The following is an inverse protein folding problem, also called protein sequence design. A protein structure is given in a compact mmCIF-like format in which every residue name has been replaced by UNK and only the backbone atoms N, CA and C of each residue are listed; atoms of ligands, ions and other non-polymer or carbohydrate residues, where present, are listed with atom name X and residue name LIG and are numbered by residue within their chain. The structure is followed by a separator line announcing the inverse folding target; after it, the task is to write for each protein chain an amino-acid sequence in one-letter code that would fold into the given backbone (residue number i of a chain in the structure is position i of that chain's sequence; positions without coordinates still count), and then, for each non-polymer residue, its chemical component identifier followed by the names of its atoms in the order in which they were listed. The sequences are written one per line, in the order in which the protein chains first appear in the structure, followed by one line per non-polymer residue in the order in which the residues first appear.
data_IF_730275804650
#
_entry.id   IF_730275804650
#
_cell.length_a   1.000
_cell.length_b   1.000
_cell.length_c   1.000
_cell.angle_alpha   90.00
_cell.angle_beta   90.00
_cell.angle_gamma   90.00
#
_symmetry.space_group_name_H-M   'P 1'
#
loop_
_entity.id
_entity.type
_entity.pdbx_description
1 polymer ?
#
# COMPACT_ATOMS: atom_id res chain seq x y z
N UNK A 1 17.36 -9.62 -25.27
CA UNK A 1 17.19 -10.03 -23.94
C UNK A 1 17.31 -8.26 -23.66
N UNK A 2 18.01 -7.65 -24.22
CA UNK A 2 18.54 -6.12 -23.85
C UNK A 2 17.82 -5.15 -23.85
N UNK A 3 16.41 -5.47 -24.63
CA UNK A 3 14.97 -4.56 -25.38
C UNK A 3 14.42 -4.44 -24.00
N UNK A 4 14.37 -5.70 -23.23
CA UNK A 4 13.13 -5.80 -22.23
C UNK A 4 13.63 -5.20 -21.11
N UNK A 5 14.94 -5.34 -20.76
CA UNK A 5 15.77 -4.57 -19.59
C UNK A 5 15.72 -3.25 -19.47
N UNK A 6 16.09 -2.32 -20.89
CA UNK A 6 16.09 -1.65 -20.98
C UNK A 6 14.39 -0.42 -20.89
N UNK A 7 13.80 -0.92 -20.92
CA UNK A 7 11.83 -0.90 -20.93
C UNK A 7 11.81 -0.67 -19.90
N UNK A 8 11.49 0.28 -18.54
CA UNK A 8 10.54 -0.13 -17.43
C UNK A 8 9.58 -0.77 -18.05
N UNK A 9 8.69 -0.79 -18.75
CA UNK A 9 7.30 -1.07 -18.73
C UNK A 9 7.45 -2.80 -19.46
N UNK A 10 8.22 -2.69 -20.43
CA UNK A 10 8.24 -4.50 -20.44
C UNK A 10 9.16 -5.31 -19.55
N UNK A 11 9.89 -4.79 -18.66
CA UNK A 11 10.96 -5.37 -17.53
C UNK A 11 9.58 -5.86 -16.49
N UNK A 12 8.40 -4.54 -16.41
CA UNK A 12 7.45 -4.82 -15.06
C UNK A 12 6.14 -5.87 -16.45
N UNK A 13 6.14 -5.84 -17.17
CA UNK A 13 5.25 -6.98 -17.55
C UNK A 13 5.83 -8.02 -17.85
N UNK A 14 6.76 -8.33 -18.00
CA UNK A 14 7.76 -9.87 -18.01
C UNK A 14 8.11 -10.34 -16.72
N UNK A 15 8.01 -9.35 -15.62
CA UNK A 15 8.27 -9.98 -14.58
C UNK A 15 7.30 -10.51 -13.95
N UNK A 16 6.01 -10.04 -14.00
CA UNK A 16 4.83 -10.32 -14.00
C UNK A 16 4.04 -11.10 -14.45
N UNK A 17 4.65 -11.84 -16.08
CA UNK A 17 4.41 -12.70 -16.89
C UNK A 17 4.77 -14.26 -16.08
N UNK A 18 6.24 -13.89 -15.46
CA UNK A 18 7.17 -14.82 -14.52
C UNK A 18 6.55 -15.23 -13.49
N UNK A 19 6.13 -14.15 -12.80
CA UNK A 19 5.47 -14.83 -11.73
C UNK A 19 4.10 -15.35 -11.92
N UNK A 20 3.07 -15.19 -12.68
CA UNK A 20 2.10 -16.24 -13.15
C UNK A 20 2.40 -17.67 -13.42
N UNK A 21 3.63 -17.64 -14.19
CA UNK A 21 4.12 -18.86 -14.46
C UNK A 21 4.12 -19.59 -13.59
N UNK A 22 4.83 -19.00 -12.63
CA UNK A 22 5.20 -19.67 -11.57
C UNK A 22 4.80 -20.33 -10.08
N UNK A 23 3.20 -19.19 -10.26
CA UNK A 23 2.50 -19.69 -9.19
C UNK A 23 1.61 -20.99 -9.97
N UNK A 24 1.35 -20.59 -11.05
CA UNK A 24 0.78 -21.98 -11.89
C UNK A 24 1.92 -23.36 -11.64
N UNK A 25 3.15 -22.98 -12.17
CA UNK A 25 3.72 -24.76 -11.76
C UNK A 25 3.80 -24.83 -10.25
N UNK A 26 3.46 -23.97 -9.38
CA UNK A 26 3.32 -24.40 -7.60
C UNK A 26 1.77 -24.61 -7.48
N UNK A 27 0.87 -24.06 -7.86
CA UNK A 27 -0.02 -25.00 -7.92
C UNK A 27 -0.47 -26.18 -8.34
N UNK A 28 0.42 -27.01 -9.17
CA UNK A 28 -0.09 -28.27 -9.96
C UNK A 28 -0.57 -29.48 -9.12
N UNK A 29 0.05 -29.06 -7.83
CA UNK A 29 -0.62 -30.42 -6.89
C UNK A 29 -2.24 -30.32 -6.47
N UNK A 30 -2.69 -29.79 -5.80
CA UNK A 30 -4.23 -29.50 -5.34
C UNK A 30 -4.35 -27.76 -5.07
N UNK A 31 -5.19 -27.03 -6.29
CA UNK A 31 -5.45 -25.91 -5.88
C UNK A 31 -6.58 -25.87 -4.83
N UNK A 32 -6.22 -25.63 -3.79
CA UNK A 32 -7.23 -24.87 -2.93
C UNK A 32 -7.25 -23.64 -2.64
N UNK A 33 -8.98 -23.00 -3.72
CA UNK A 33 -9.26 -21.81 -3.82
C UNK A 33 -9.26 -20.81 -2.41
N UNK A 34 -9.48 -21.33 -1.23
CA UNK A 34 -9.60 -20.82 -0.34
C UNK A 34 -7.92 -20.40 0.55
N UNK A 35 -7.50 -20.91 0.51
CA UNK A 35 -6.15 -20.72 0.53
C UNK A 35 -5.55 -20.03 -0.68
N UNK A 36 -5.55 -20.04 -1.77
CA UNK A 36 -5.07 -18.86 -2.63
C UNK A 36 -5.85 -17.21 -2.48
N UNK A 37 -6.71 -17.32 -2.35
CA UNK A 37 -7.54 -16.15 -1.95
C UNK A 37 -7.48 -15.99 -0.95
N UNK A 38 -7.00 -16.35 0.23
CA UNK A 38 -6.29 -15.94 1.59
C UNK A 38 -4.81 -15.52 0.94
N UNK A 39 -3.90 -16.00 0.22
CA UNK A 39 -2.75 -15.64 -0.01
C UNK A 39 -2.68 -14.53 -0.97
N UNK A 40 -3.48 -13.90 -2.06
CA UNK A 40 -3.59 -13.21 -2.36
C UNK A 40 -4.19 -12.25 -2.16
N UNK A 41 -4.88 -12.56 -1.00
CA UNK A 41 -5.55 -10.92 -0.14
C UNK A 41 -4.39 -10.64 1.05
N UNK A 42 -3.90 -11.32 1.37
CA UNK A 42 -2.46 -10.98 2.37
C UNK A 42 -1.35 -10.09 1.41
N UNK A 43 -0.94 -10.47 -0.32
CA UNK A 43 -0.47 -9.82 -1.37
C UNK A 43 -0.68 -8.45 -1.12
N UNK A 44 -1.97 -8.31 -1.55
CA UNK A 44 -2.47 -6.87 -1.58
C UNK A 44 -2.90 -6.16 -0.70
N UNK A 45 -2.69 -6.42 0.84
CA UNK A 45 -2.77 -5.78 1.82
C UNK A 45 -1.03 -5.19 2.15
N UNK A 46 -0.30 -5.84 1.88
CA UNK A 46 1.18 -5.99 1.87
C UNK A 46 1.74 -5.00 0.83
N UNK A 47 1.58 -4.99 -0.51
CA UNK A 47 1.76 -3.93 -1.60
C UNK A 47 1.13 -2.74 -1.20
N UNK A 48 -0.39 -2.88 -1.30
CA UNK A 48 -0.81 -1.76 -0.83
C UNK A 48 0.01 -0.61 0.97
N UNK A 49 0.12 -1.70 1.59
CA UNK A 49 1.19 -0.88 2.57
C UNK A 49 2.12 -0.33 2.61
N UNK A 50 3.05 -0.83 1.15
CA UNK A 50 4.71 -0.36 1.38
C UNK A 50 4.23 0.56 0.47
N UNK A 51 3.22 0.90 -0.41
CA UNK A 51 2.71 1.83 -1.56
C UNK A 51 2.44 3.15 -0.20
N UNK A 52 1.36 2.98 0.69
CA UNK A 52 1.02 3.92 1.92
C UNK A 52 2.78 4.60 2.75
N UNK A 53 2.95 3.33 2.80
CA UNK A 53 4.74 3.80 4.17
C UNK A 53 5.49 4.10 3.50
N UNK A 54 5.91 4.08 2.02
CA UNK A 54 6.97 4.37 1.09
C UNK A 54 6.78 5.72 0.74
N UNK A 55 5.35 6.43 0.53
CA UNK A 55 5.11 7.34 0.09
C UNK A 55 5.18 8.51 1.47
N UNK A 56 4.54 8.10 2.59
CA UNK A 56 5.20 8.71 3.66
C UNK A 56 6.42 8.87 3.80
N UNK A 57 7.54 8.30 3.46
CA UNK A 57 8.84 8.21 3.79
C UNK A 57 9.74 8.92 2.97
N UNK A 58 8.55 8.87 1.53
CA UNK A 58 9.46 9.99 0.23
C UNK A 58 9.07 11.25 0.73
N UNK A 59 8.03 11.33 1.34
CA UNK A 59 7.39 12.81 1.86
C UNK A 59 8.61 13.45 3.07
N UNK A 60 8.43 12.45 3.96
CA UNK A 60 9.25 12.60 5.40
C UNK A 60 10.59 12.90 5.29
N UNK A 61 11.34 12.20 4.71
CA UNK A 61 12.78 11.95 4.38
C UNK A 61 13.06 12.14 3.19
N UNK A 62 12.61 12.70 2.08
CA UNK A 62 13.55 12.93 0.91
C UNK A 62 12.67 14.46 0.30
N UNK A 63 11.25 14.67 -0.12
CA UNK A 63 10.76 16.05 -0.39
C UNK A 63 10.37 17.19 0.29
N UNK A 64 10.15 16.86 1.59
CA UNK A 64 10.53 18.05 2.73
C UNK A 64 11.21 18.70 2.97
N UNK A 65 12.38 17.73 3.31
CA UNK A 65 13.91 18.21 3.87
C UNK A 65 14.61 19.00 2.68
N UNK A 66 14.15 18.63 1.50
CA UNK A 66 14.97 19.09 -0.01
C UNK A 66 14.00 20.18 -0.48
N UNK A 67 13.10 20.61 0.62
CA UNK A 67 12.22 21.69 -0.18
C UNK A 67 13.10 23.08 -0.14
N UNK A 68 13.57 23.76 0.88
CA UNK A 68 14.43 24.67 0.94
C UNK A 68 15.64 24.31 0.15
N UNK A 69 16.04 23.85 -0.22
CA UNK A 69 17.30 23.71 -1.54
C UNK A 69 16.72 23.77 -2.77
N UNK A 70 15.33 24.36 -2.95
CA UNK A 70 15.19 24.03 -4.46
C UNK A 70 14.44 25.47 -4.58
N UNK A 71 15.42 25.89 -6.30
CA UNK A 71 15.20 27.21 -6.47
C UNK A 71 13.56 27.39 -6.53
N UNK A 72 13.19 29.01 -6.37
CA UNK A 72 11.54 29.33 -5.54
C UNK A 72 10.42 29.16 -7.42
N UNK A 73 11.43 28.87 -8.74
CA UNK A 73 10.53 29.15 -9.51
C UNK A 73 10.51 27.54 -9.79
N UNK A 74 11.19 26.39 -9.52
CA UNK A 74 10.73 25.09 -9.64
C UNK A 74 10.04 24.31 -8.40
N UNK A 75 9.82 25.18 -7.31
CA UNK A 75 8.88 24.50 -6.27
C UNK A 75 7.68 24.63 -6.60
N UNK A 76 7.12 25.06 -8.17
CA UNK A 76 5.79 25.14 -8.12
C UNK A 76 5.50 23.58 -8.97
N UNK A 77 6.59 23.30 -9.89
CA UNK A 77 6.21 21.73 -9.92
C UNK A 77 6.57 20.94 -9.66
N UNK A 78 6.89 20.56 -8.46
CA UNK A 78 6.45 19.98 -7.32
C UNK A 78 5.31 19.75 -6.57
N UNK A 79 5.27 20.95 -5.42
CA UNK A 79 4.13 21.37 -5.15
C UNK A 79 2.46 20.95 -5.97
N UNK A 80 2.67 21.31 -7.20
CA UNK A 80 1.45 21.43 -8.32
C UNK A 80 1.14 20.27 -8.90
N UNK A 81 2.39 19.24 -9.44
CA UNK A 81 2.40 18.45 -10.28
C UNK A 81 2.30 17.39 -9.53
N UNK A 82 3.90 17.30 -8.74
CA UNK A 82 4.10 15.70 -8.17
C UNK A 82 3.30 15.36 -6.79
N UNK A 83 3.39 16.44 -6.44
CA UNK A 83 3.04 15.95 -4.31
C UNK A 83 1.45 15.89 -5.01
N UNK A 84 0.28 16.41 -5.80
CA UNK A 84 -0.92 16.03 -5.41
C UNK A 84 -1.19 14.33 -6.30
N UNK A 85 -0.24 14.32 -7.27
CA UNK A 85 -0.09 12.91 -7.82
C UNK A 85 -0.24 12.01 -6.64
N UNK A 86 0.93 12.45 -6.23
CA UNK A 86 1.70 11.34 -4.97
C UNK A 86 0.44 11.18 -3.81
N UNK A 87 0.35 12.47 -3.73
CA UNK A 87 -0.93 12.24 -2.60
C UNK A 87 -2.22 11.41 -2.74
N UNK A 88 -2.35 11.23 -4.05
CA UNK A 88 -3.58 10.51 -4.93
C UNK A 88 -3.53 9.10 -4.31
N UNK A 89 -2.13 8.52 -4.78
CA UNK A 89 -1.61 6.89 -4.94
C UNK A 89 -1.21 6.67 -3.13
N UNK A 90 -0.94 7.97 -2.35
CA UNK A 90 -0.85 7.98 -0.56
C UNK A 90 -2.55 7.34 -0.11
N UNK A 91 -3.38 7.95 -0.56
CA UNK A 91 -4.74 7.98 -0.31
C UNK A 91 -5.44 6.84 -0.14
N UNK A 92 -5.14 6.03 -1.76
CA UNK A 92 -6.11 5.06 -2.34
C UNK A 92 -5.16 3.46 -1.40
N UNK A 93 -3.62 4.16 -1.58
CA UNK A 93 -2.23 2.97 -0.78
C UNK A 93 -2.94 2.34 0.66
N UNK A 94 -3.42 4.16 1.55
CA UNK A 94 -4.24 3.85 3.04
C UNK A 94 -5.33 3.06 3.35
N UNK A 95 -6.04 3.37 2.23
CA UNK A 95 -7.50 2.93 1.99
C UNK A 95 -7.54 1.20 2.19
N UNK A 96 -7.00 1.20 0.95
CA UNK A 96 -6.40 -0.19 0.70
C UNK A 96 -5.99 -0.61 1.46
N UNK A 97 -5.07 -0.43 2.12
CA UNK A 97 -3.73 -1.79 3.40
C UNK A 97 -5.63 -1.59 4.59
N UNK A 98 -6.01 -0.90 4.90
CA UNK A 98 -7.11 -0.79 5.79
C UNK A 98 -7.88 -1.71 5.49
N UNK A 99 -8.67 -1.55 4.32
CA UNK A 99 -9.98 -2.57 3.77
C UNK A 99 -9.29 -3.97 3.72
N UNK A 100 -8.37 -4.15 3.17
CA UNK A 100 -7.86 -5.27 3.07
C UNK A 100 -7.19 -6.09 4.33
N UNK A 101 -6.60 -4.86 5.64
CA UNK A 101 -6.62 -5.53 6.80
C UNK A 101 -8.04 -6.06 7.24
N UNK A 102 -8.84 -5.21 7.24
CA UNK A 102 -10.00 -5.54 7.97
C UNK A 102 -10.59 -6.93 7.24
N UNK A 103 -10.58 -7.31 6.54
CA UNK A 103 -10.98 -8.36 5.55
C UNK A 103 -10.05 -9.61 5.91
N UNK A 104 -8.87 -9.48 6.05
CA UNK A 104 -7.91 -10.41 6.46
C UNK A 104 -8.36 -10.75 7.74
N UNK A 105 -8.56 -9.76 9.10
CA UNK A 105 -8.90 -10.14 10.30
C UNK A 105 -10.07 -11.16 10.30
N UNK A 106 -10.72 -10.18 9.79
CA UNK A 106 -12.82 -11.51 9.69
C UNK A 106 -12.59 -12.30 9.38
N UNK A 107 -11.77 -12.66 7.85
CA UNK A 107 -11.73 -14.21 7.77
C UNK A 107 -11.02 -14.87 8.24
N UNK A 108 -9.74 -14.68 8.85
CA UNK A 108 -9.22 -15.17 10.00
C UNK A 108 -9.29 -15.21 11.24
N UNK A 109 -11.28 -14.74 11.55
CA UNK A 109 -11.56 -14.87 12.99
C UNK A 109 -11.27 -14.37 14.06
N UNK A 110 -10.07 -13.25 14.02
CA UNK A 110 -9.44 -12.40 15.04
C UNK A 110 -10.30 -10.90 15.19
N UNK A 111 -10.68 -10.31 14.71
CA UNK A 111 -10.95 -9.31 13.57
C UNK A 111 -11.99 -8.54 15.10
N UNK A 112 -12.70 -9.33 15.87
CA UNK A 112 -13.40 -8.92 17.13
C UNK A 112 -12.11 -8.13 18.27
N UNK A 113 -11.55 -9.74 18.61
CA UNK A 113 -10.42 -10.01 19.44
C UNK A 113 -9.64 -8.57 19.36
N UNK A 114 -9.03 -8.54 17.94
CA UNK A 114 -8.29 -7.31 17.76
C UNK A 114 -8.57 -5.87 17.81
N UNK A 115 -9.56 -5.56 17.68
CA UNK A 115 -10.51 -4.71 17.69
C UNK A 115 -10.61 -4.37 19.40
N UNK A 116 -11.36 -4.99 20.16
CA UNK A 116 -11.41 -5.50 21.36
C UNK A 116 -9.67 -5.42 22.72
N UNK A 117 -8.50 -5.69 22.03
CA UNK A 117 -7.34 -5.75 22.35
C UNK A 117 -7.36 -6.85 23.11
N UNK A 118 -8.12 -8.56 22.76
CA UNK A 118 -8.22 -9.46 23.59
C UNK A 118 -7.41 -10.70 23.12
N UNK A 119 -7.43 -11.53 24.24
CA UNK A 119 -6.92 -13.23 23.50
C UNK A 119 -5.55 -13.03 22.78
N UNK A 120 -4.89 -12.07 23.17
CA UNK A 120 -3.43 -12.14 22.54
C UNK A 120 -3.30 -11.13 21.21
N UNK A 121 -4.67 -10.62 20.84
CA UNK A 121 -4.14 -9.91 19.45
C UNK A 121 -4.02 -8.82 19.57
N UNK A 122 -3.81 -8.48 20.51
CA UNK A 122 -3.64 -6.57 20.85
C UNK A 122 -2.67 -5.66 20.15
N UNK A 123 -1.63 -6.27 19.52
CA UNK A 123 -0.26 -5.87 18.73
C UNK A 123 -1.16 -5.30 17.65
N UNK A 124 -1.69 -6.51 16.54
CA UNK A 124 -2.92 -6.36 15.65
C UNK A 124 -3.81 -5.17 15.63
N UNK A 125 -4.64 -4.84 17.24
CA UNK A 125 -5.56 -3.78 17.14
C UNK A 125 -4.80 -2.65 17.58
N UNK A 126 -3.46 -2.37 18.07
CA UNK A 126 -2.77 -1.23 18.17
C UNK A 126 -2.57 -0.36 16.58
N UNK A 127 -1.85 -1.21 15.84
CA UNK A 127 -1.95 -1.25 14.28
C UNK A 127 -3.41 -0.80 13.66
N UNK A 128 -4.16 -1.46 13.88
CA UNK A 128 -5.80 -1.10 13.49
C UNK A 128 -6.16 -0.10 13.41
N UNK A 129 -6.21 0.53 14.82
CA UNK A 129 -6.96 1.18 15.39
C UNK A 129 -5.61 3.02 15.27
N UNK A 130 -4.92 2.64 14.87
CA UNK A 130 -3.62 3.83 14.81
C UNK A 130 -3.75 3.86 12.84
N UNK A 131 -3.85 2.88 11.76
CA UNK A 131 -4.56 3.06 10.88
C UNK A 131 -5.56 3.73 10.16
N UNK A 132 -7.15 3.54 11.23
CA UNK A 132 -7.96 3.97 11.00
C UNK A 132 -8.18 5.72 11.18
N UNK A 133 -7.29 5.51 12.68
CA UNK A 133 -6.88 7.52 12.74
C UNK A 133 -6.42 8.31 11.85
N UNK A 134 -5.64 7.51 11.18
CA UNK A 134 -4.36 7.97 10.33
C UNK A 134 -5.56 8.04 8.98
N UNK A 135 -5.91 7.31 8.70
CA UNK A 135 -6.79 7.52 7.65
C UNK A 135 -8.29 8.81 7.37
N UNK A 136 -8.72 8.33 8.96
CA UNK A 136 -9.46 9.25 9.02
C UNK A 136 -9.57 10.59 8.95
N UNK A 137 -8.03 10.78 9.47
CA UNK A 137 -7.49 12.44 9.34
C UNK A 137 -7.40 12.67 8.20
N UNK A 138 -7.00 12.04 7.38
CA UNK A 138 -5.88 12.40 6.36
C UNK A 138 -7.36 12.99 5.30
N UNK A 139 -8.20 12.00 5.43
CA UNK A 139 -9.68 11.95 4.62
C UNK A 139 -10.39 13.35 4.82
N UNK A 140 -10.28 13.66 6.49
CA UNK A 140 -10.85 14.61 6.50
C UNK A 140 -10.15 15.93 6.47
N UNK A 141 -9.03 15.72 6.18
CA UNK A 141 -8.36 17.50 6.03
C UNK A 141 -8.27 17.76 4.49
N UNK A 142 -8.52 16.87 3.68
CA UNK A 142 -8.70 16.96 2.42
C UNK A 142 -10.10 17.67 2.13
N UNK A 143 -11.04 17.96 2.67
CA UNK A 143 -11.82 18.62 2.45
C UNK A 143 -12.15 19.96 2.86
N UNK A 144 -11.03 20.08 3.91
CA UNK A 144 -10.69 21.56 4.02
C UNK A 144 -10.03 22.26 3.33
N UNK A 145 -9.20 22.10 2.19
CA UNK A 145 -8.24 22.32 1.19
C UNK A 145 -8.68 22.57 0.14
N UNK A 146 -10.28 22.73 0.13
CA UNK A 146 -10.37 22.87 -1.67
C UNK A 146 -11.20 24.13 -1.88
#
# INVERSE_FOLDING_TARGET
MSSILTNLRSAVITGFVFAVILIFFLAQGSFDQTAFNMWLLRWMHVLSGIMWVGILYYFNFVQIPNMPNIPDDQKPAISKVIAPAALWWFRWGAVATVVTGFILAHLNGYLHDAMTFSNGHWPIGVGMWLAIITVSYTHLRAHETV
#
